data_IF_158258922271
#
_entry.id   IF_158258922271
#
_cell.length_a   1.000
_cell.length_b   1.000
_cell.length_c   1.000
_cell.angle_alpha   90.00
_cell.angle_beta   90.00
_cell.angle_gamma   90.00
#
_symmetry.space_group_name_H-M   'P 1'
#
loop_
_entity.id
_entity.type
_entity.pdbx_description
1 polymer ?
#
# COMPACT_ATOMS: atom_id res chain seq x y z
N UNK A 1 -3.20 14.63 -5.48
CA UNK A 1 -2.99 13.57 -5.12
C UNK A 1 -3.35 13.60 -3.29
N UNK A 2 -3.75 12.82 -2.70
CA UNK A 2 -4.51 12.91 -0.77
C UNK A 2 -3.06 12.29 0.06
N UNK A 3 -2.92 13.55 0.41
CA UNK A 3 -1.41 13.33 1.71
C UNK A 3 -2.18 12.62 2.79
N UNK A 4 -3.38 12.16 3.05
CA UNK A 4 -4.00 11.96 3.99
C UNK A 4 -3.55 10.31 3.63
N UNK A 5 -4.38 9.76 2.46
CA UNK A 5 -3.92 8.76 2.12
C UNK A 5 -3.22 7.64 1.97
N UNK A 6 -1.84 8.80 1.60
CA UNK A 6 -0.57 8.54 1.81
C UNK A 6 0.45 8.32 2.72
N UNK A 7 0.12 8.99 3.83
CA UNK A 7 0.33 8.72 5.69
C UNK A 7 -0.37 7.38 5.94
N UNK A 8 -1.75 7.27 5.57
CA UNK A 8 -2.57 6.07 6.29
C UNK A 8 -1.91 5.32 5.65
N UNK A 9 -1.75 4.91 4.11
CA UNK A 9 -1.01 3.67 3.74
C UNK A 9 0.55 3.46 4.11
N UNK A 10 0.95 4.47 4.58
CA UNK A 10 2.29 4.58 5.16
C UNK A 10 2.34 3.60 6.44
N UNK A 11 1.52 4.47 7.32
CA UNK A 11 1.08 3.39 8.78
C UNK A 11 0.66 2.00 8.71
N UNK A 12 -0.09 1.78 8.15
CA UNK A 12 -0.99 0.75 7.56
C UNK A 12 0.12 -0.59 7.35
N UNK A 13 1.04 -0.23 6.34
CA UNK A 13 2.15 -1.22 5.81
C UNK A 13 3.32 -1.30 6.64
N UNK A 14 3.67 -0.26 7.53
CA UNK A 14 4.77 -0.26 8.68
C UNK A 14 3.83 -1.44 9.82
N UNK A 15 2.78 -0.92 10.12
CA UNK A 15 1.89 -2.11 11.06
C UNK A 15 1.89 -3.56 10.61
N UNK A 16 1.91 -3.57 9.23
CA UNK A 16 1.83 -5.18 8.62
C UNK A 16 3.02 -6.21 8.65
N UNK A 17 3.83 -4.97 8.46
CA UNK A 17 5.21 -5.64 8.19
C UNK A 17 5.80 -5.75 9.71
N UNK A 18 5.49 -4.80 10.81
CA UNK A 18 6.12 -4.88 11.78
C UNK A 18 5.39 -6.24 12.82
N UNK A 19 4.09 -6.49 12.53
CA UNK A 19 3.04 -7.00 13.49
C UNK A 19 2.32 -8.42 12.49
N UNK A 20 2.92 -9.64 11.80
CA UNK A 20 2.63 -9.75 10.68
C UNK A 20 1.30 -11.07 11.44
N UNK A 21 1.63 -11.45 12.94
CA UNK A 21 0.75 -12.62 13.59
C UNK A 21 -0.55 -11.73 14.19
N UNK A 22 -0.64 -10.48 14.48
CA UNK A 22 -1.95 -9.86 14.76
C UNK A 22 -3.20 -10.29 14.61
N UNK A 23 -4.47 -10.05 15.08
CA UNK A 23 -5.55 -10.30 15.16
C UNK A 23 -6.12 -9.39 13.72
N UNK A 24 -5.99 -8.42 13.70
CA UNK A 24 -6.59 -7.06 13.28
C UNK A 24 -5.76 -6.81 12.10
N UNK A 25 -4.81 -7.84 11.08
CA UNK A 25 -3.69 -7.36 10.22
C UNK A 25 -4.89 -8.02 8.96
N UNK A 26 -5.95 -8.67 8.94
CA UNK A 26 -6.88 -9.18 7.96
C UNK A 26 -7.55 -7.88 7.61
N UNK A 27 -8.00 -6.78 8.41
CA UNK A 27 -8.50 -5.60 8.31
C UNK A 27 -7.48 -4.60 7.91
N UNK A 28 -6.43 -4.60 8.36
CA UNK A 28 -5.30 -3.71 8.12
C UNK A 28 -4.85 -4.20 6.49
N UNK A 29 -5.32 -4.85 5.98
CA UNK A 29 -5.05 -5.60 4.99
C UNK A 29 -6.01 -4.88 4.02
N UNK A 30 -7.79 -5.28 4.48
CA UNK A 30 -8.80 -4.85 3.32
C UNK A 30 -8.72 -3.27 3.56
N UNK A 31 -8.47 -2.59 4.49
CA UNK A 31 -7.92 -1.01 4.19
C UNK A 31 -6.78 -0.64 3.00
N UNK A 32 -5.89 -1.04 2.79
CA UNK A 32 -4.56 -1.30 2.23
C UNK A 32 -5.46 -1.08 0.89
N UNK A 33 -6.04 -2.37 0.29
CA UNK A 33 -6.74 -3.01 -0.68
C UNK A 33 -7.71 -1.52 -1.01
N UNK A 34 -8.60 -1.11 0.26
CA UNK A 34 -9.61 -0.15 -0.21
C UNK A 34 -8.65 0.96 -0.62
N UNK A 35 -7.54 1.26 -0.25
CA UNK A 35 -7.13 2.84 -0.44
C UNK A 35 -6.60 2.85 -1.91
N UNK A 36 -6.03 1.52 -2.76
CA UNK A 36 -5.97 1.11 -3.76
C UNK A 36 -6.96 1.26 -5.24
N UNK A 37 -7.98 1.12 -4.52
CA UNK A 37 -9.17 0.84 -5.32
C UNK A 37 -9.69 3.04 -5.69
N UNK A 38 -9.77 3.19 -4.87
CA UNK A 38 -10.06 5.00 -4.16
C UNK A 38 -8.62 5.58 -5.52
N UNK A 39 -7.96 5.23 -5.04
CA UNK A 39 -6.87 6.19 -5.59
C UNK A 39 -7.15 5.74 -7.31
N UNK A 40 -7.43 4.17 -7.72
CA UNK A 40 -7.43 3.94 -9.36
C UNK A 40 -8.37 4.85 -9.44
N UNK A 41 -9.50 4.70 -8.82
CA UNK A 41 -11.11 5.37 -9.34
C UNK A 41 -10.66 7.07 -9.64
N UNK A 42 -10.12 7.84 -9.08
CA UNK A 42 -9.78 8.87 -8.48
C UNK A 42 -8.78 9.40 -9.65
N UNK A 43 -7.62 8.64 -10.14
CA UNK A 43 -6.49 9.27 -10.74
C UNK A 43 -5.95 8.34 -11.89
N UNK A 44 -6.44 7.04 -12.01
CA UNK A 44 -5.70 5.63 -12.66
C UNK A 44 -4.25 4.47 -12.35
N UNK A 45 -4.21 4.28 -12.81
CA UNK A 45 -3.42 3.09 -12.37
C UNK A 45 -1.85 4.22 -12.42
N UNK A 46 -1.44 5.03 -12.94
CA UNK A 46 -0.29 5.88 -12.37
C UNK A 46 -0.53 6.49 -11.00
N UNK A 47 -1.23 6.76 -10.29
CA UNK A 47 -1.79 7.08 -9.06
C UNK A 47 -1.18 5.84 -8.57
N UNK A 48 -1.43 4.71 -8.68
CA UNK A 48 -1.44 3.61 -7.68
C UNK A 48 0.78 3.39 -7.91
N UNK A 49 0.84 3.20 -8.81
CA UNK A 49 2.44 3.32 -9.32
C UNK A 49 2.97 4.50 -8.04
N UNK A 50 2.49 5.25 -8.93
CA UNK A 50 3.30 6.98 -7.60
C UNK A 50 3.57 6.23 -6.56
N UNK A 51 2.02 6.42 -5.70
CA UNK A 51 1.99 6.16 -4.20
C UNK A 51 2.62 5.21 -3.92
N UNK A 52 2.93 3.76 -4.70
CA UNK A 52 3.18 2.97 -3.77
C UNK A 52 4.95 2.94 -3.79
N UNK A 53 5.68 3.17 -4.86
CA UNK A 53 6.65 3.68 -5.62
C UNK A 53 7.19 4.69 -3.95
N UNK A 54 6.98 5.76 -4.33
CA UNK A 54 6.73 6.65 -2.63
C UNK A 54 6.61 5.72 -0.95
N UNK A 55 6.28 4.98 -0.80
CA UNK A 55 5.67 4.41 0.26
C UNK A 55 6.77 3.37 0.57
N UNK A 56 7.06 2.92 -0.72
CA UNK A 56 7.94 1.83 -0.46
C UNK A 56 9.36 2.50 -0.36
N UNK A 57 9.47 3.34 -0.55
CA UNK A 57 11.23 4.02 -0.26
C UNK A 57 11.33 4.71 1.11
N UNK A 58 9.84 5.51 1.45
CA UNK A 58 9.98 5.37 2.98
C UNK A 58 10.13 4.58 4.08
N UNK A 59 9.63 3.18 3.55
CA UNK A 59 9.77 2.33 4.57
C UNK A 59 10.70 1.88 4.52
N UNK A 60 11.78 1.96 3.52
CA UNK A 60 13.43 1.33 2.83
C UNK A 60 13.97 1.97 4.07
N UNK A 61 14.07 3.68 3.46
CA UNK A 61 14.56 4.32 4.67
C UNK A 61 14.48 4.28 5.94
N UNK A 62 13.61 4.06 6.57
CA UNK A 62 12.77 4.51 8.09
C UNK A 62 12.98 3.27 8.68
N UNK A 63 12.67 1.87 8.13
CA UNK A 63 12.95 0.52 8.90
C UNK A 63 13.88 -0.44 8.07
N UNK A 64 14.65 0.20 7.43
CA UNK A 64 14.81 -0.82 6.53
C UNK A 64 14.29 -2.35 5.57
N UNK A 65 13.23 -2.55 5.66
CA UNK A 65 12.24 -3.60 5.03
C UNK A 65 12.15 -2.76 3.71
N UNK A 66 11.73 -4.02 3.15
CA UNK A 66 11.34 -4.22 1.72
C UNK A 66 9.86 -4.47 1.57
N UNK A 67 9.42 -3.35 1.36
CA UNK A 67 7.58 -3.24 0.90
C UNK A 67 7.19 -4.08 -0.53
N UNK A 68 7.80 -4.37 -1.10
CA UNK A 68 8.21 -4.52 -2.85
C UNK A 68 6.73 -5.50 -2.38
N UNK A 69 7.07 -6.98 -1.77
CA UNK A 69 5.97 -8.22 -2.21
C UNK A 69 4.75 -7.74 -1.32
N UNK A 70 4.54 -6.36 -0.80
CA UNK A 70 3.17 -5.97 -0.70
C UNK A 70 2.48 -5.61 -1.67
N UNK A 71 3.01 -4.93 -2.53
CA UNK A 71 2.15 -4.67 -4.07
C UNK A 71 1.18 -5.46 -4.41
N UNK A 72 1.44 -6.93 -4.80
CA UNK A 72 0.69 -7.50 -4.70
C UNK A 72 -0.76 -7.32 -4.16
N UNK A 73 -0.97 -7.16 -3.02
CA UNK A 73 -1.97 -6.48 -2.49
C UNK A 73 -3.05 -5.94 -3.07
N UNK A 74 -2.89 -5.05 -4.30
CA UNK A 74 -2.99 -4.18 -5.23
C UNK A 74 -3.66 -4.79 -6.71
N UNK A 75 -3.16 -6.28 -6.76
CA UNK A 75 -3.50 -6.78 -8.05
C UNK A 75 -4.74 -7.33 -7.88
N UNK A 76 -5.25 -6.91 -8.98
CA UNK A 76 -6.63 -6.85 -9.86
C UNK A 76 -7.46 -5.88 -9.87
N UNK A 77 -6.55 -4.71 -9.01
CA UNK A 77 -7.34 -3.17 -9.20
C UNK A 77 -7.40 -2.50 -10.93
N UNK A 78 -5.92 -2.91 -11.01
CA UNK A 78 -5.60 -2.16 -12.30
C UNK A 78 -5.46 -3.39 -13.72
N UNK A 79 -5.42 -3.81 -14.58
CA UNK A 79 -5.58 -4.60 -15.23
C UNK A 79 -4.51 -5.36 -15.52
N UNK A 80 -3.14 -4.33 -15.29
CA UNK A 80 -1.53 -4.13 -15.69
C UNK A 80 -0.65 -4.07 -14.27
N UNK A 81 -1.75 -4.39 -13.26
CA UNK A 81 -1.20 -4.37 -11.92
C UNK A 81 -0.94 -6.03 -11.93
N UNK A 82 0.40 -6.78 -11.57
CA UNK A 82 0.79 -7.91 -11.32
C UNK A 82 1.82 -8.13 -11.16
N UNK A 83 2.00 -8.73 -9.47
CA UNK A 83 2.43 -8.81 -8.96
C UNK A 83 3.01 -10.17 -8.12
#
# INVERSE_FOLDING_TARGET
MDAYLEEELYDLLIYCIQNPQVPDFAVKKGRVEEIGRELYADSGADALENMFFSIEHRIKEVIGSDAKPYRAWWNGIASEWKY
#
